data_IF_657058784769
#
_entry.id   IF_657058784769
#
_cell.length_a   1.000
_cell.length_b   1.000
_cell.length_c   1.000
_cell.angle_alpha   90.00
_cell.angle_beta   90.00
_cell.angle_gamma   90.00
#
_symmetry.space_group_name_H-M   'P 1'
#
loop_
_entity.id
_entity.type
_entity.pdbx_description
1 polymer ?
#
# COMPACT_ATOMS: atom_id res chain seq x y z
N UNK A 1 -0.86 0.51 -25.58
CA UNK A 1 -0.45 1.41 -24.45
C UNK A 1 -0.46 0.21 -23.28
N UNK A 2 0.89 0.65 -22.86
CA UNK A 2 0.95 0.02 -21.22
C UNK A 2 0.29 0.40 -20.70
N UNK A 3 -0.82 -0.15 -19.85
CA UNK A 3 -1.60 0.84 -18.40
C UNK A 3 -0.57 0.95 -17.31
N UNK A 4 -0.44 1.70 -16.79
CA UNK A 4 0.27 1.80 -15.43
C UNK A 4 -0.19 1.45 -14.23
N UNK A 5 -0.50 -0.04 -14.26
CA UNK A 5 -0.88 -1.05 -13.15
C UNK A 5 0.23 -1.79 -12.38
N UNK A 6 1.17 -0.96 -12.09
CA UNK A 6 2.22 -1.29 -10.87
C UNK A 6 2.76 -0.55 -9.98
N UNK A 7 2.96 -1.05 -9.53
CA UNK A 7 3.99 -0.62 -8.07
C UNK A 7 5.69 -1.02 -8.16
N UNK A 8 6.12 -0.06 -8.42
CA UNK A 8 7.75 -0.11 -8.85
C UNK A 8 8.80 0.33 -7.34
N UNK A 9 9.44 -0.82 -7.06
CA UNK A 9 10.27 -0.81 -5.71
C UNK A 9 11.85 -0.52 -6.76
N UNK A 10 12.14 0.71 -5.91
CA UNK A 10 14.04 0.56 -6.30
C UNK A 10 15.09 0.61 -4.90
N UNK A 11 15.39 -0.05 -4.94
CA UNK A 11 16.17 -0.58 -3.91
C UNK A 11 17.69 0.31 -3.59
N UNK A 12 17.63 0.96 -2.39
CA UNK A 12 19.07 1.88 -2.31
C UNK A 12 20.06 0.93 -1.94
N UNK A 13 21.13 1.47 -3.14
CA UNK A 13 22.58 1.02 -2.83
C UNK A 13 23.63 1.20 -1.77
N UNK A 14 23.06 2.34 -1.20
CA UNK A 14 23.73 3.16 0.03
C UNK A 14 24.99 3.63 -0.65
N UNK A 15 24.96 4.09 -1.54
CA UNK A 15 25.77 5.20 -2.42
C UNK A 15 25.03 6.35 -2.99
N UNK A 16 23.85 6.30 -2.70
CA UNK A 16 22.94 7.39 -3.67
C UNK A 16 23.04 7.11 -4.59
N UNK A 17 22.88 6.36 -4.72
CA UNK A 17 22.06 5.36 -6.11
C UNK A 17 21.21 4.56 -6.12
N UNK A 18 20.44 3.94 -7.12
CA UNK A 18 19.37 3.04 -6.74
C UNK A 18 19.41 1.66 -7.72
N UNK A 19 19.30 0.54 -7.67
CA UNK A 19 19.28 -1.10 -7.70
C UNK A 19 18.10 -0.54 -9.49
N UNK A 20 18.01 -1.48 -10.32
CA UNK A 20 17.02 -1.65 -11.21
C UNK A 20 15.56 -1.77 -10.61
N UNK A 21 14.75 -1.11 -11.12
CA UNK A 21 13.58 -1.52 -10.59
C UNK A 21 12.62 -3.10 -10.69
N UNK A 22 11.96 -3.30 -9.71
CA UNK A 22 11.08 -4.60 -9.61
C UNK A 22 9.96 -4.07 -9.76
N UNK A 23 9.16 -4.60 -10.63
CA UNK A 23 8.05 -4.62 -11.12
C UNK A 23 7.26 -5.32 -10.48
N UNK A 24 5.86 -4.74 -9.20
CA UNK A 24 4.70 -5.77 -9.11
C UNK A 24 3.46 -5.43 -10.02
N UNK A 25 3.30 -6.32 -10.56
CA UNK A 25 1.82 -6.00 -11.86
C UNK A 25 1.01 -5.98 -10.88
N UNK A 26 -0.45 -4.94 -10.83
CA UNK A 26 -1.62 -4.70 -10.46
C UNK A 26 -2.39 -4.97 -11.40
N UNK A 27 -3.83 -5.59 -11.14
CA UNK A 27 -4.75 -5.49 -12.32
C UNK A 27 -5.24 -4.03 -12.34
N UNK A 28 -5.06 -3.24 -11.46
CA UNK A 28 -6.09 -1.80 -11.62
C UNK A 28 -4.89 -0.63 -11.52
N UNK A 29 -5.28 0.59 -12.36
CA UNK A 29 -4.96 1.78 -12.21
C UNK A 29 -4.08 1.36 -10.36
N UNK A 30 -3.50 2.29 -10.12
CA UNK A 30 -2.75 2.73 -8.77
C UNK A 30 -2.41 4.05 -8.45
N UNK A 31 -3.32 4.78 -7.66
CA UNK A 31 -3.49 6.08 -6.90
C UNK A 31 -2.54 6.69 -6.52
N UNK A 32 -2.53 6.07 -5.36
CA UNK A 32 -0.98 6.35 -4.16
C UNK A 32 -0.52 5.11 -3.52
N UNK A 33 0.33 5.11 -2.62
CA UNK A 33 1.14 4.33 -1.98
C UNK A 33 1.55 5.06 -0.48
N UNK A 34 1.03 4.36 0.30
CA UNK A 34 1.69 4.43 2.12
C UNK A 34 3.06 3.29 2.23
N UNK A 35 3.68 3.66 2.92
CA UNK A 35 4.44 2.71 3.89
C UNK A 35 4.00 2.81 5.34
N UNK A 36 4.34 1.30 6.26
CA UNK A 36 3.90 0.94 7.40
C UNK A 36 4.63 -0.44 7.33
N UNK A 37 4.82 -0.79 8.82
CA UNK A 37 4.94 -1.96 9.32
C UNK A 37 3.18 -2.74 9.53
N UNK A 38 2.97 -2.91 8.67
CA UNK A 38 1.64 -3.68 8.61
C UNK A 38 1.05 -4.80 9.61
N UNK A 39 2.32 -5.83 9.27
CA UNK A 39 2.08 -7.08 9.82
C UNK A 39 2.67 -7.58 11.19
N UNK A 40 3.46 -6.30 11.65
CA UNK A 40 4.38 -6.27 12.71
C UNK A 40 5.79 -6.97 13.16
N UNK A 41 6.05 -7.11 11.64
CA UNK A 41 7.68 -8.22 11.37
C UNK A 41 8.95 -7.14 11.68
N UNK A 42 8.65 -5.69 11.51
CA UNK A 42 9.66 -4.73 12.00
C UNK A 42 10.08 -4.39 10.25
N UNK A 43 9.95 -4.98 9.03
CA UNK A 43 9.66 -4.11 8.06
C UNK A 43 9.13 -3.31 7.00
N UNK A 44 8.85 -2.50 7.09
CA UNK A 44 8.11 -1.70 6.14
C UNK A 44 7.28 -2.77 4.81
N UNK A 45 6.18 -2.40 4.90
CA UNK A 45 5.07 -3.12 3.96
C UNK A 45 4.69 -1.41 2.92
N UNK A 46 3.84 -2.40 2.15
CA UNK A 46 3.04 -1.09 0.99
C UNK A 46 1.56 -1.11 1.44
N UNK A 47 0.83 -0.43 1.54
CA UNK A 47 -0.19 -0.18 0.90
C UNK A 47 -0.52 0.98 -0.22
N UNK A 48 -1.58 0.26 -0.77
CA UNK A 48 -2.20 1.24 -2.17
C UNK A 48 -3.34 1.50 -2.39
N UNK A 49 -3.68 2.84 -2.80
CA UNK A 49 -5.16 3.02 -3.19
C UNK A 49 -5.21 2.33 -4.70
N UNK A 50 -5.67 1.84 -5.24
CA UNK A 50 -6.31 0.85 -6.21
C UNK A 50 -7.98 0.76 -6.79
N UNK A 51 -8.03 0.30 -8.02
CA UNK A 51 -9.24 0.39 -8.60
C UNK A 51 -10.13 -0.26 -7.75
N UNK A 52 -9.83 -1.15 -6.84
CA UNK A 52 -10.51 -2.32 -6.23
C UNK A 52 -10.36 -1.51 -4.48
N UNK A 53 -9.88 -0.56 -3.81
CA UNK A 53 -9.86 -0.12 -2.96
C UNK A 53 -8.64 0.27 -2.05
N UNK A 54 -8.11 -0.70 -0.84
CA UNK A 54 -6.92 -0.60 -0.87
C UNK A 54 -6.09 -1.77 -0.35
N UNK A 55 -4.71 -1.96 -1.01
CA UNK A 55 -3.89 -3.02 -1.27
C UNK A 55 -3.06 -3.17 0.05
N UNK A 56 -2.64 -4.58 0.20
CA UNK A 56 -1.33 -4.43 1.38
C UNK A 56 -0.80 -5.27 0.78
N UNK A 57 0.78 -4.84 0.70
CA UNK A 57 1.69 -5.54 0.02
C UNK A 57 2.46 -5.85 0.95
N UNK A 58 2.83 -7.33 1.37
CA UNK A 58 3.78 -7.51 2.74
C UNK A 58 5.32 -7.71 2.20
N UNK A 59 5.90 -6.96 2.85
CA UNK A 59 7.72 -6.96 2.62
C UNK A 59 7.83 -8.23 3.11
N UNK A 60 8.75 -9.37 1.86
CA UNK A 60 9.84 -10.27 2.08
C UNK A 60 10.88 -10.37 2.73
N UNK A 61 11.15 -8.91 3.09
CA UNK A 61 12.86 -9.05 3.31
C UNK A 61 14.00 -8.93 2.66
N UNK A 62 14.01 -9.16 1.07
CA UNK A 62 15.09 -9.06 0.37
C UNK A 62 14.49 -7.96 -0.72
N UNK A 63 13.45 -7.38 -0.56
CA UNK A 63 12.97 -5.55 -1.56
C UNK A 63 12.02 -6.62 -2.47
N UNK A 64 11.35 -7.98 -2.61
CA UNK A 64 10.22 -8.22 -2.92
C UNK A 64 8.91 -8.24 -2.23
N UNK A 65 7.86 -8.02 -2.17
CA UNK A 65 6.42 -8.20 -1.93
C UNK A 65 5.30 -9.74 -2.73
N UNK A 66 4.86 -9.86 -1.18
CA UNK A 66 3.86 -11.04 -1.67
C UNK A 66 2.27 -10.18 -2.62
N UNK A 67 1.83 -11.37 -3.25
CA UNK A 67 1.03 -10.66 -3.64
C UNK A 67 -0.36 -9.09 -3.03
N UNK A 68 -1.25 -8.36 -3.19
CA UNK A 68 -1.80 -7.65 -2.96
C UNK A 68 -2.58 -8.11 -2.20
N UNK A 69 -3.16 -8.62 -0.90
CA UNK A 69 -4.46 -8.40 -0.32
C UNK A 69 -5.02 -7.15 -0.16
N UNK A 70 -6.37 -7.33 -0.95
CA UNK A 70 -7.41 -6.41 -0.78
C UNK A 70 -8.56 -5.99 0.16
N UNK A 71 -8.70 -4.57 0.75
CA UNK A 71 -9.82 -4.65 1.87
C UNK A 71 -10.38 -3.59 1.25
N UNK A 72 -12.37 -3.76 1.63
CA UNK A 72 -13.11 -2.71 0.62
C UNK A 72 -12.74 -1.41 0.89
N UNK A 73 -12.90 -0.27 0.26
CA UNK A 73 -12.75 1.19 0.22
C UNK A 73 -14.63 1.37 -0.92
N UNK A 74 -14.50 2.39 -0.92
CA UNK A 74 -16.01 2.88 -1.05
C UNK A 74 -15.17 3.40 -2.83
N UNK A 75 -15.85 3.98 -3.86
CA UNK A 75 -16.07 4.22 -5.01
C UNK A 75 -14.52 5.57 -5.52
N UNK A 76 -13.82 4.67 -6.34
CA UNK A 76 -12.73 5.82 -6.94
C UNK A 76 -11.43 6.30 -5.80
N UNK A 77 -11.25 5.16 -4.96
CA UNK A 77 -9.56 5.45 -3.90
C UNK A 77 -8.81 6.51 -4.94
N UNK A 78 -8.24 7.56 -4.22
CA UNK A 78 -7.48 8.41 -5.16
C UNK A 78 -6.27 8.49 -3.95
N UNK A 79 -6.28 8.94 -2.57
CA UNK A 79 -5.18 8.43 -1.45
C UNK A 79 -5.33 7.66 -0.91
N UNK A 80 -4.03 7.19 -0.17
CA UNK A 80 -4.45 6.07 1.48
C UNK A 80 -2.75 6.61 2.36
N UNK A 81 -3.34 6.63 3.78
CA UNK A 81 -2.56 6.87 4.42
C UNK A 81 -2.54 6.17 5.60
N UNK A 82 -1.23 5.26 6.05
CA UNK A 82 -1.41 4.62 7.66
C UNK A 82 -0.60 5.50 8.21
N UNK A 83 -1.22 5.01 9.64
CA UNK A 83 -1.16 5.24 11.35
C UNK A 83 -1.87 4.80 12.25
N UNK A 84 -1.69 4.68 13.61
CA UNK A 84 -2.27 3.90 14.37
C UNK A 84 -3.88 5.05 14.80
N UNK A 85 -4.64 4.75 14.09
CA UNK A 85 -5.78 5.69 14.39
C UNK A 85 -6.94 5.47 15.33
N UNK A 86 -6.66 4.06 15.60
CA UNK A 86 -7.34 3.85 17.19
C UNK A 86 -6.86 3.30 18.17
N UNK A 87 -5.39 3.86 18.56
CA UNK A 87 -4.42 3.49 19.85
C UNK A 87 -4.34 2.44 19.81
N UNK A 88 -4.25 1.14 18.94
CA UNK A 88 -4.23 -0.51 19.67
C UNK A 88 -2.36 -0.45 19.34
N UNK A 89 -1.47 0.66 18.62
CA UNK A 89 -0.63 0.03 18.09
C UNK A 89 0.03 -0.32 16.79
N UNK A 90 -1.08 -1.16 16.34
CA UNK A 90 -0.87 -1.15 15.04
C UNK A 90 -1.50 -0.12 13.67
N UNK A 91 -0.50 0.04 12.71
CA UNK A 91 -0.72 0.74 11.96
C UNK A 91 -2.61 0.57 11.16
N UNK A 92 -3.57 1.38 11.41
CA UNK A 92 -4.56 1.49 10.46
C UNK A 92 -4.25 1.98 9.21
N UNK A 93 -5.16 2.27 8.17
CA UNK A 93 -5.49 2.55 7.06
C UNK A 93 -6.78 3.59 6.59
N UNK A 94 -6.09 4.79 6.40
CA UNK A 94 -7.07 5.85 5.78
C UNK A 94 -7.08 5.77 4.17
N UNK A 95 -8.06 5.67 3.96
CA UNK A 95 -8.65 5.85 1.95
C UNK A 95 -9.14 6.65 1.98
N UNK A 96 -9.10 8.01 1.22
CA UNK A 96 -9.91 8.92 0.36
C UNK A 96 -10.14 8.82 -0.99
N UNK A 97 -11.64 8.60 -0.76
CA UNK A 97 -12.42 8.16 -1.99
C UNK A 97 -13.31 9.39 -2.56
N UNK A 98 -12.88 9.78 -3.83
CA UNK A 98 -13.23 10.96 -4.57
C UNK A 98 -14.86 10.64 -4.86
N UNK A 99 -15.05 9.46 -5.61
CA UNK A 99 -16.44 9.56 -6.09
C UNK A 99 -17.57 9.53 -5.22
N UNK A 100 -17.35 9.09 -4.46
CA UNK A 100 -18.36 8.83 -3.33
C UNK A 100 -18.37 9.91 -2.18
N UNK A 101 -16.94 10.58 -2.30
CA UNK A 101 -16.95 12.23 -1.48
C UNK A 101 -16.67 11.61 0.03
N UNK A 102 -15.96 10.40 0.53
CA UNK A 102 -15.98 10.36 1.77
C UNK A 102 -14.45 9.44 2.11
N UNK A 103 -14.51 8.97 3.12
CA UNK A 103 -12.68 8.31 3.41
C UNK A 103 -13.36 6.74 4.42
N UNK A 104 -12.66 6.16 3.70
CA UNK A 104 -12.99 4.24 4.61
C UNK A 104 -11.90 4.24 5.12
N UNK A 105 -12.07 4.14 6.09
CA UNK A 105 -11.23 3.33 7.58
C UNK A 105 -11.14 2.34 7.46
N UNK A 106 -9.89 1.09 7.06
CA UNK A 106 -9.14 0.03 7.68
C UNK A 106 -8.75 -0.13 8.87
N UNK A 107 -9.29 -0.68 9.86
CA UNK A 107 -8.82 -1.20 11.02
C UNK A 107 -8.06 -2.44 11.02
N UNK A 108 -6.57 -2.41 11.38
CA UNK A 108 -5.56 -3.94 11.93
C UNK A 108 -6.05 -4.13 13.30
N UNK A 109 -6.46 -5.09 13.29
CA UNK A 109 -6.49 -6.01 14.34
C UNK A 109 -5.94 -6.54 14.21
N UNK A 110 -4.33 -7.04 15.28
CA UNK A 110 -3.71 -8.15 15.44
C UNK A 110 -4.12 -8.52 16.63
N UNK A 111 -3.92 -10.52 16.55
CA UNK A 111 -4.64 -10.78 17.56
C UNK A 111 -3.86 -10.75 18.66
#
# INVERSE_FOLDING_TARGET
MRSYTEVSVLLNQGDGTFAAAVHHAMDTYVASVAVADLNGDGSPDLAIADGRGAGVLLNQGDGTFAAAVHYAADSTPISIAAADLNGDGNPDLGVANMLSGNVSVVLNARP
#
